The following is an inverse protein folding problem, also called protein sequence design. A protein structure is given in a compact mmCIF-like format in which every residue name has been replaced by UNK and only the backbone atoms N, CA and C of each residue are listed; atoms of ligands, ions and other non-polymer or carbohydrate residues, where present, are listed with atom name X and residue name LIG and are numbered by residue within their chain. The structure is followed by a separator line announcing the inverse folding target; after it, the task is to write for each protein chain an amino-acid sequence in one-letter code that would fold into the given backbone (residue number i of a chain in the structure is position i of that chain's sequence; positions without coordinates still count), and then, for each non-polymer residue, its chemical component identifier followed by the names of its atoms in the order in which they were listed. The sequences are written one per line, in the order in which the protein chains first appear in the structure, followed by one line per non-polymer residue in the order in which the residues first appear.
data_IF_613346593375
#
_entry.id   IF_613346593375
#
_cell.length_a   1.000
_cell.length_b   1.000
_cell.length_c   1.000
_cell.angle_alpha   90.00
_cell.angle_beta   90.00
_cell.angle_gamma   90.00
#
_symmetry.space_group_name_H-M   'P 1'
#
loop_
_entity.id
_entity.type
_entity.pdbx_description
1 polymer ?
#
# COMPACT_ATOMS: atom_id res chain seq x y z
N UNK A 1 -2.63 10.23 22.44
CA UNK A 1 -3.43 9.57 21.97
C UNK A 1 -2.63 8.40 20.96
N UNK A 2 -2.90 6.76 21.42
CA UNK A 2 -2.92 6.06 20.32
C UNK A 2 -4.24 5.95 19.50
N UNK A 3 -3.57 6.16 18.66
CA UNK A 3 -3.98 6.25 16.65
C UNK A 3 -4.47 4.74 16.86
N UNK A 4 -5.81 4.38 16.37
CA UNK A 4 -6.11 3.06 15.97
C UNK A 4 -5.83 2.85 14.50
N UNK A 5 -5.16 1.73 14.03
CA UNK A 5 -4.64 1.56 12.56
C UNK A 5 -4.85 0.38 11.92
N UNK A 6 -5.97 0.53 10.99
CA UNK A 6 -6.58 -0.85 10.46
C UNK A 6 -5.36 -1.19 8.88
N UNK A 7 -4.63 -2.34 8.95
CA UNK A 7 -3.47 -2.81 8.06
C UNK A 7 -4.86 -3.62 6.67
N UNK A 8 -4.21 -3.26 5.69
CA UNK A 8 -4.52 -4.35 4.23
C UNK A 8 -3.46 -4.94 3.69
N UNK A 9 -3.73 -5.75 3.64
CA UNK A 9 -2.54 -6.59 3.10
C UNK A 9 -2.65 -6.81 1.61
N UNK A 10 -2.02 -7.81 0.71
CA UNK A 10 -1.60 -7.42 -0.62
C UNK A 10 -2.09 -8.76 -1.38
N UNK A 11 -1.54 -9.10 -2.59
CA UNK A 11 -1.84 -10.13 -3.13
C UNK A 11 -1.49 -11.26 -2.52
N UNK A 12 -2.21 -12.67 -2.60
CA UNK A 12 -1.78 -13.89 -2.02
C UNK A 12 -1.04 -13.89 -0.06
N UNK A 13 -1.06 -12.83 0.32
CA UNK A 13 -1.40 -12.93 1.51
C UNK A 13 -2.23 -13.50 2.56
N UNK A 14 -2.23 -13.56 3.70
CA UNK A 14 -2.86 -13.78 4.67
C UNK A 14 -2.93 -12.41 5.86
N UNK A 15 -3.77 -12.88 7.06
CA UNK A 15 -3.55 -11.60 7.93
C UNK A 15 -2.70 -11.57 8.75
N UNK A 16 -1.79 -13.21 8.57
CA UNK A 16 -0.57 -13.13 9.73
C UNK A 16 0.41 -12.48 8.92
N UNK A 17 0.66 -12.40 7.40
CA UNK A 17 1.57 -11.56 6.70
C UNK A 17 2.20 -10.11 7.42
N UNK A 18 1.29 -9.95 7.71
CA UNK A 18 1.23 -8.40 8.32
C UNK A 18 1.37 -7.97 9.83
N UNK A 19 1.64 -9.29 10.53
CA UNK A 19 1.59 -9.50 12.00
C UNK A 19 3.20 -8.55 12.52
N UNK A 20 4.15 -8.63 11.56
CA UNK A 20 5.85 -8.01 11.92
C UNK A 20 5.49 -6.83 11.61
N UNK A 21 4.76 -5.82 10.33
CA UNK A 21 4.23 -4.82 10.55
C UNK A 21 3.60 -3.80 11.41
N UNK A 22 2.41 -5.19 12.19
CA UNK A 22 1.75 -4.42 13.10
C UNK A 22 2.44 -4.55 14.39
N UNK A 23 3.02 -5.27 14.75
CA UNK A 23 4.29 -5.56 16.08
C UNK A 23 4.55 -4.75 16.01
N UNK A 24 5.32 -4.05 14.54
CA UNK A 24 6.10 -2.66 14.94
C UNK A 24 5.28 -1.52 15.20
N UNK A 25 4.45 -0.99 14.11
CA UNK A 25 3.39 0.00 14.40
C UNK A 25 3.12 -0.14 15.81
N UNK A 26 2.88 -1.60 16.54
CA UNK A 26 2.91 -0.84 18.16
C UNK A 26 3.77 -0.48 19.16
N UNK A 27 4.71 -0.32 18.55
CA UNK A 27 6.11 0.13 19.67
C UNK A 27 6.43 1.85 19.13
N UNK A 28 5.53 2.07 18.24
CA UNK A 28 5.72 3.26 17.52
C UNK A 28 4.15 3.76 18.10
N UNK A 29 3.37 3.15 19.24
CA UNK A 29 1.85 3.41 19.98
C UNK A 29 0.83 3.42 19.43
N UNK A 30 0.87 3.05 18.42
CA UNK A 30 -0.17 2.48 17.32
C UNK A 30 -1.07 1.03 18.11
N UNK A 31 -2.60 1.17 18.38
CA UNK A 31 -3.17 0.04 18.19
C UNK A 31 -3.48 -0.21 16.54
N UNK A 32 -3.74 -1.61 16.23
CA UNK A 32 -3.55 -1.94 15.34
C UNK A 32 -3.82 -3.29 14.93
N UNK A 33 -4.74 -3.10 14.00
CA UNK A 33 -5.96 -4.37 13.57
C UNK A 33 -5.48 -4.45 12.30
N UNK A 34 -5.92 -6.22 11.67
CA UNK A 34 -5.81 -6.62 10.24
C UNK A 34 -6.77 -6.34 9.70
N UNK A 35 -7.09 -6.21 8.73
CA UNK A 35 -8.22 -6.40 7.28
C UNK A 35 -8.24 -7.78 7.27
N UNK A 36 -8.80 -8.29 7.03
CA UNK A 36 -8.89 -10.02 6.50
C UNK A 36 -10.02 -9.59 5.67
N UNK A 37 -9.51 -10.47 4.01
CA UNK A 37 -10.15 -10.78 3.14
C UNK A 37 -8.99 -12.22 1.97
N UNK A 38 -9.51 -12.38 1.33
CA UNK A 38 -9.23 -13.26 0.36
C UNK A 38 -8.93 -12.53 -0.92
N UNK A 39 -7.61 -11.63 -1.29
CA UNK A 39 -7.49 -11.30 -2.68
C UNK A 39 -7.55 -11.84 -3.90
N UNK A 40 -7.59 -13.44 -4.03
CA UNK A 40 -8.18 -13.76 -5.06
C UNK A 40 -9.60 -14.23 -5.50
N UNK A 41 -10.04 -14.89 -3.91
CA UNK A 41 -11.75 -15.20 -3.70
C UNK A 41 -12.79 -13.87 -4.17
N UNK A 42 -12.43 -13.15 -3.15
CA UNK A 42 -12.86 -12.17 -2.83
C UNK A 42 -13.00 -10.99 -3.73
N UNK A 43 -11.88 -10.68 -4.02
CA UNK A 43 -10.89 -9.22 -5.16
C UNK A 43 -11.72 -7.81 -4.46
N UNK A 44 -11.34 -6.91 -5.20
CA UNK A 44 -11.47 -5.31 -5.06
C UNK A 44 -13.14 -5.41 -4.73
N UNK A 45 -14.07 -6.18 -5.55
CA UNK A 45 -15.64 -6.45 -5.68
C UNK A 45 -16.16 -6.50 -4.55
N UNK A 46 -15.52 -7.26 -3.58
CA UNK A 46 -16.13 -7.77 -2.24
C UNK A 46 -15.24 -7.26 -1.30
N UNK A 47 -13.84 -6.77 -1.17
CA UNK A 47 -12.76 -6.54 0.14
C UNK A 47 -13.17 -5.02 -0.16
N UNK A 48 -13.39 -4.09 -0.71
CA UNK A 48 -14.04 -2.69 -1.17
C UNK A 48 -15.23 -2.31 -0.05
N UNK A 49 -16.25 -3.00 -0.53
CA UNK A 49 -17.86 -2.72 0.52
C UNK A 49 -17.72 -3.43 1.67
N UNK A 50 -16.80 -4.17 1.84
CA UNK A 50 -16.21 -4.84 3.44
C UNK A 50 -15.47 -4.19 4.33
N UNK A 51 -14.63 -3.28 3.38
CA UNK A 51 -14.02 -2.61 4.25
C UNK A 51 -14.17 -1.02 4.41
N UNK A 52 -15.32 -0.60 3.39
CA UNK A 52 -16.32 0.81 3.66
C UNK A 52 -17.40 0.13 4.96
N UNK A 53 -17.95 -0.85 5.29
CA UNK A 53 -18.45 -1.85 6.26
C UNK A 53 -17.65 -1.28 7.52
N UNK A 54 -16.73 -2.01 7.64
CA UNK A 54 -15.92 -2.09 8.50
C UNK A 54 -15.55 -0.56 9.29
N UNK A 55 -14.86 0.08 7.95
CA UNK A 55 -14.74 1.41 8.54
C UNK A 55 -15.79 2.48 8.98
N UNK A 56 -17.15 2.16 8.40
CA UNK A 56 -18.42 2.63 9.53
C UNK A 56 -18.56 2.59 10.95
N UNK A 57 -18.44 0.67 10.89
CA UNK A 57 -18.68 0.25 11.96
C UNK A 57 -18.19 0.30 13.26
N UNK A 58 -16.76 0.76 13.01
CA UNK A 58 -15.47 1.37 13.74
C UNK A 58 -14.54 1.92 13.16
N UNK A 59 -14.67 3.00 13.22
CA UNK A 59 -13.57 4.00 12.78
C UNK A 59 -12.19 4.11 12.87
N UNK A 60 -11.55 4.53 12.19
CA UNK A 60 -10.22 4.23 12.78
C UNK A 60 -9.12 5.76 12.69
N UNK A 61 -7.93 6.22 13.16
CA UNK A 61 -7.22 7.26 12.70
C UNK A 61 -5.96 6.92 11.55
N UNK A 62 -6.08 5.75 10.75
CA UNK A 62 -5.37 5.75 9.70
C UNK A 62 -5.89 4.45 9.68
N UNK A 63 -4.92 4.60 7.71
CA UNK A 63 -5.01 3.25 7.40
C UNK A 63 -3.52 2.62 6.29
N UNK A 64 -3.62 1.59 6.76
CA UNK A 64 -1.70 1.10 6.24
C UNK A 64 -1.88 -0.09 5.30
N UNK A 65 -1.74 0.04 3.76
CA UNK A 65 -2.08 -0.86 2.91
C UNK A 65 -0.08 -1.25 2.03
N UNK A 66 -0.46 -2.37 2.21
CA UNK A 66 0.81 -2.81 1.45
C UNK A 66 0.48 -3.83 0.21
N UNK A 67 1.16 -3.23 -0.69
CA UNK A 67 0.94 -3.30 -2.17
C UNK A 67 -0.39 -3.50 -2.69
N UNK A 68 -1.32 -4.42 -3.14
CA UNK A 68 -2.63 -4.59 -3.32
C UNK A 68 -3.72 -3.38 -2.36
N UNK A 69 -3.30 -4.13 -0.86
CA UNK A 69 -4.18 -3.47 0.06
C UNK A 69 -3.94 -1.83 -0.31
N UNK A 70 -2.85 -1.03 -0.35
CA UNK A 70 -3.12 0.01 -0.84
C UNK A 70 -4.27 0.63 -1.58
N UNK A 71 -3.99 0.25 -2.85
CA UNK A 71 -5.44 0.13 -3.90
C UNK A 71 -6.72 -0.37 -3.36
N UNK A 72 -6.78 -1.22 -2.37
CA UNK A 72 -8.27 -1.22 -1.93
C UNK A 72 -8.63 -0.51 -0.93
N UNK A 73 -7.79 0.10 -0.39
CA UNK A 73 -7.40 1.56 0.67
C UNK A 73 -8.10 2.52 -0.24
N UNK A 74 -7.83 2.84 -0.75
CA UNK A 74 -7.91 4.12 -1.96
C UNK A 74 -9.40 4.09 -1.94
N UNK A 75 -9.24 2.78 -3.34
CA UNK A 75 -10.57 2.35 -3.47
C UNK A 75 -11.64 2.39 -3.00
N UNK A 76 -11.82 2.09 -1.12
CA UNK A 76 -12.93 1.63 -0.30
C UNK A 76 -13.59 3.69 -0.34
N UNK A 77 -11.33 4.28 0.43
CA UNK A 77 -12.32 5.57 0.57
C UNK A 77 -13.15 6.57 -0.55
N UNK A 78 -12.73 6.12 -1.86
CA UNK A 78 -12.96 6.68 -3.21
C UNK A 78 -14.58 6.44 -3.23
N UNK A 79 -15.33 5.06 -2.92
CA UNK A 79 -16.00 4.70 -3.22
C UNK A 79 -17.34 5.24 -2.22
N UNK A 80 -17.34 5.67 -0.80
CA UNK A 80 -17.58 6.26 0.36
C UNK A 80 -16.68 7.24 0.71
N UNK A 81 -17.01 8.55 0.12
CA UNK A 81 -16.78 9.86 0.69
C UNK A 81 -16.90 10.38 1.71
N UNK A 82 -17.66 9.97 2.66
CA UNK A 82 -18.41 10.25 4.05
C UNK A 82 -17.36 9.41 4.89
N UNK A 83 -16.38 9.01 4.55
CA UNK A 83 -15.48 7.96 5.85
C UNK A 83 -14.87 9.36 6.23
N UNK A 84 -14.51 9.29 7.46
CA UNK A 84 -13.50 10.25 8.75
C UNK A 84 -12.16 9.57 8.73
N UNK A 85 -11.64 8.52 7.96
CA UNK A 85 -10.23 8.57 8.07
C UNK A 85 -9.15 9.55 7.33
N UNK A 86 -8.44 10.46 8.38
CA UNK A 86 -7.66 11.32 8.17
C UNK A 86 -6.29 11.17 7.14
N UNK A 87 -5.43 9.84 7.41
CA UNK A 87 -4.04 9.24 7.05
C UNK A 87 -4.52 7.83 5.93
N UNK A 88 -3.85 7.91 5.05
CA UNK A 88 -3.70 6.20 4.82
C UNK A 88 -1.89 6.51 4.03
N UNK A 89 -1.14 5.45 4.54
CA UNK A 89 0.05 4.86 4.31
C UNK A 89 -0.12 3.63 3.17
N UNK A 90 0.71 4.30 1.74
CA UNK A 90 0.74 3.00 0.73
C UNK A 90 1.75 2.54 0.83
N UNK A 91 2.39 0.94 0.93
CA UNK A 91 3.72 0.56 1.63
C UNK A 91 3.60 -0.26 -0.13
N UNK A 92 4.54 -0.06 -0.79
CA UNK A 92 4.98 -0.82 -1.85
C UNK A 92 3.62 -0.78 -3.11
N UNK A 93 2.49 -0.21 -2.98
CA UNK A 93 1.50 0.18 -3.55
C UNK A 93 1.88 0.74 -5.29
N UNK A 94 1.20 -0.21 -6.23
CA UNK A 94 1.58 -0.03 -7.32
C UNK A 94 0.21 0.76 -8.13
N UNK A 95 -0.24 2.47 -7.04
CA UNK A 95 -1.66 3.09 -7.47
C UNK A 95 -1.22 3.88 -8.62
N UNK A 96 -0.53 3.68 -9.72
CA UNK A 96 -0.10 3.98 -11.36
C UNK A 96 -0.64 2.93 -12.11
N UNK A 97 -0.65 1.49 -11.77
CA UNK A 97 -1.26 0.18 -12.22
C UNK A 97 0.11 -0.68 -12.28
N UNK A 98 0.51 -1.72 -12.15
CA UNK A 98 1.46 -2.52 -12.27
C UNK A 98 1.37 -3.52 -13.75
N UNK A 99 3.14 -2.85 -14.12
CA UNK A 99 3.25 -3.95 -15.10
C UNK A 99 3.89 -5.20 -14.94
N UNK A 100 4.04 -5.97 -13.51
CA UNK A 100 3.67 -6.92 -13.33
C UNK A 100 2.56 -7.96 -13.36
N UNK A 101 1.89 -7.36 -12.71
CA UNK A 101 0.32 -7.68 -13.36
C UNK A 101 -0.36 -7.46 -14.83
N UNK A 102 -0.14 -6.72 -15.54
CA UNK A 102 -0.02 -6.51 -16.75
C UNK A 102 0.60 -7.57 -17.46
N UNK A 103 1.76 -8.40 -17.08
CA UNK A 103 2.44 -8.93 -17.20
C UNK A 103 2.30 -10.76 -16.80
N UNK A 104 1.77 -10.94 -16.06
CA UNK A 104 1.01 -11.88 -15.35
C UNK A 104 -0.36 -12.57 -16.11
N UNK A 105 -0.64 -11.40 -16.28
CA UNK A 105 -2.19 -12.17 -16.93
C UNK A 105 -2.25 -11.92 -18.05
N UNK A 106 -1.36 -11.56 -19.11
CA UNK A 106 -0.76 -11.84 -20.31
C UNK A 106 -0.44 -13.54 -20.67
N UNK A 107 -0.60 -13.96 -19.60
CA UNK A 107 0.15 -15.91 -19.87
C UNK A 107 -0.97 -16.70 -19.05
N UNK A 108 -1.32 -17.35 -20.06
CA UNK A 108 -2.46 -17.91 -19.01
C UNK A 108 -2.42 -18.69 -18.34
N UNK A 109 -0.95 -19.35 -17.54
CA UNK A 109 -0.63 -20.13 -16.65
C UNK A 109 -0.42 -19.28 -15.19
N UNK A 110 0.39 -17.70 -15.80
CA UNK A 110 -0.04 -17.19 -14.40
C UNK A 110 -1.15 -16.31 -14.14
N UNK A 111 -2.03 -15.75 -14.71
CA UNK A 111 -3.02 -15.07 -14.67
C UNK A 111 -3.81 -15.74 -13.32
N UNK A 112 -4.38 -17.45 -12.74
CA UNK A 112 -4.93 -17.31 -11.86
C UNK A 112 -4.76 -16.73 -10.86
N UNK A 113 -2.90 -16.58 -10.90
CA UNK A 113 -2.56 -15.89 -9.76
C UNK A 113 -2.79 -13.98 -9.13
N UNK A 114 -3.56 -14.02 -10.14
CA UNK A 114 -4.14 -12.52 -9.58
C UNK A 114 -5.38 -12.56 -9.30
N UNK A 115 -6.16 -13.28 -9.88
CA UNK A 115 -7.49 -13.95 -9.32
C UNK A 115 -9.05 -12.64 -9.78
N UNK A 116 -9.63 -12.52 -9.08
CA UNK A 116 -10.51 -11.38 -9.17
C UNK A 116 -9.58 -9.90 -9.10
N UNK A 117 -8.36 -9.48 -8.29
CA UNK A 117 -7.63 -8.47 -8.31
C UNK A 117 -7.23 -8.22 -9.16
N UNK A 118 -6.80 -8.97 -10.61
CA UNK A 118 -6.16 -8.31 -12.35
C UNK A 118 -6.67 -6.54 -12.58
N UNK A 119 -7.57 -6.92 -12.81
CA UNK A 119 -8.09 -5.40 -12.97
C UNK A 119 -7.91 -4.03 -12.70
N UNK A 120 -7.65 -4.17 -11.17
CA UNK A 120 -7.74 -2.90 -10.23
C UNK A 120 -5.80 -2.92 -10.26
N UNK A 121 -5.17 -4.09 -10.16
CA UNK A 121 -3.85 -3.54 -9.89
C UNK A 121 -3.17 -3.23 -11.35
N UNK A 122 -3.87 -3.56 -12.93
CA UNK A 122 -3.89 -3.36 -14.18
C UNK A 122 -4.20 -2.16 -14.25
N UNK A 123 -5.26 -1.19 -14.17
CA UNK A 123 -5.59 -0.29 -14.39
C UNK A 123 -4.49 0.63 -13.06
N UNK A 124 -4.96 0.82 -11.91
CA UNK A 124 -4.48 1.86 -10.56
C UNK A 124 -5.46 2.37 -10.75
N UNK A 125 -4.84 3.83 -10.18
CA UNK A 125 -5.70 4.89 -9.93
C UNK A 125 -5.24 6.20 -10.96
N UNK A 126 -5.59 7.07 -11.57
CA UNK A 126 -5.11 8.54 -12.47
C UNK A 126 -4.51 9.30 -11.38
N UNK A 127 -5.31 9.19 -10.16
CA UNK A 127 -5.74 10.60 -9.12
C UNK A 127 -5.93 10.60 -8.30
N UNK A 128 -5.84 10.94 -6.90
CA UNK A 128 -6.30 10.95 -5.72
C UNK A 128 -6.45 12.38 -5.31
N UNK A 129 -7.66 12.48 -5.48
CA UNK A 129 -8.62 13.81 -4.92
C UNK A 129 -9.63 13.37 -3.40
N UNK A 130 -9.28 12.30 -2.84
CA UNK A 130 -10.04 11.85 -1.82
C UNK A 130 -9.46 13.16 -0.37
N UNK A 131 -10.38 12.87 0.72
CA UNK A 131 -10.16 13.85 1.10
C UNK A 131 -8.59 13.58 2.92
N UNK A 132 -8.64 12.04 2.47
CA UNK A 132 -7.57 11.72 3.52
C UNK A 132 -6.28 11.97 2.75
N UNK A 133 -5.45 12.51 3.65
CA UNK A 133 -3.87 12.50 3.25
C UNK A 133 -3.34 11.66 3.37
N UNK A 134 -2.57 11.23 2.13
CA UNK A 134 -1.50 9.88 1.46
C UNK A 134 -0.50 10.27 1.36
N UNK A 135 0.19 9.09 1.67
CA UNK A 135 1.29 8.62 1.82
C UNK A 135 2.00 7.41 1.12
N UNK A 136 3.35 7.72 0.14
CA UNK A 136 3.14 6.66 -0.46
C UNK A 136 4.97 6.21 -0.16
N UNK A 137 5.14 4.99 0.47
CA UNK A 137 6.83 4.40 1.12
C UNK A 137 6.92 3.21 -0.24
N UNK A 138 8.08 3.80 -1.16
CA UNK A 138 8.34 2.86 -2.37
C UNK A 138 9.79 2.35 -1.68
N UNK A 139 9.92 0.93 -2.23
CA UNK A 139 11.28 0.50 -1.88
C UNK A 139 12.02 0.67 -3.36
N UNK A 140 13.68 0.49 -2.95
CA UNK A 140 14.43 0.43 -4.85
C UNK A 140 15.33 -0.97 -4.09
N UNK A 141 15.07 -1.70 -3.40
CA UNK A 141 15.60 -3.13 -3.79
C UNK A 141 15.27 -3.56 -4.70
N UNK A 142 15.57 -3.90 -6.05
CA UNK A 142 14.89 -4.70 -7.03
C UNK A 142 15.45 -6.51 -6.42
N UNK A 143 14.70 -7.07 -5.69
CA UNK A 143 14.80 -8.28 -5.29
C UNK A 143 13.47 -9.09 -5.28
N UNK A 144 13.09 -10.40 -5.38
CA UNK A 144 11.93 -11.29 -5.25
C UNK A 144 11.64 -11.95 -6.75
N UNK A 145 10.58 -12.17 -6.54
CA UNK A 145 9.86 -13.14 -7.76
C UNK A 145 9.46 -12.39 -9.01
N UNK A 146 8.84 -11.22 -8.17
CA UNK A 146 8.29 -10.01 -9.45
C UNK A 146 9.69 -9.95 -10.53
N UNK A 147 10.56 -9.63 -10.38
CA UNK A 147 11.92 -9.89 -11.18
C UNK A 147 11.93 -10.72 -12.92
N UNK A 148 11.09 -11.62 -12.25
CA UNK A 148 10.80 -13.02 -13.28
C UNK A 148 9.54 -12.54 -14.21
N UNK A 149 8.84 -11.38 -13.80
CA UNK A 149 7.70 -11.08 -14.72
C UNK A 149 7.79 -10.14 -15.59
N UNK A 150 9.01 -8.71 -14.76
CA UNK A 150 8.80 -7.24 -15.10
C UNK A 150 10.35 -6.91 -15.22
N UNK A 151 10.81 -6.27 -16.14
CA UNK A 151 12.06 -5.18 -15.93
C UNK A 151 11.51 -3.35 -16.18
N UNK A 152 12.03 -3.16 -14.95
CA UNK A 152 12.01 -2.09 -15.09
C UNK A 152 12.56 -0.65 -15.19
N UNK A 153 12.08 0.41 -15.73
CA UNK A 153 13.34 1.14 -16.22
C UNK A 153 13.33 2.07 -15.05
N UNK A 154 14.35 2.05 -14.42
CA UNK A 154 14.25 3.71 -13.32
C UNK A 154 13.77 3.31 -11.43
N UNK A 155 14.36 2.05 -11.58
CA UNK A 155 14.05 1.10 -9.89
C UNK A 155 13.13 0.85 -9.83
N UNK A 156 13.13 -0.35 -8.77
CA UNK A 156 11.95 -0.94 -8.59
C UNK A 156 12.19 -1.79 -6.44
N UNK A 157 10.89 -2.10 -6.53
CA UNK A 157 11.22 -3.02 -5.09
C UNK A 157 11.20 -4.30 -5.47
N UNK A 158 11.70 -4.92 -6.63
CA UNK A 158 11.47 -6.47 -7.42
C UNK A 158 10.01 -6.78 -7.98
N UNK A 159 8.98 -6.02 -7.10
CA UNK A 159 7.74 -6.30 -7.62
C UNK A 159 6.69 -4.91 -8.40
N UNK A 160 7.31 -4.35 -8.12
CA UNK A 160 6.95 -2.99 -8.32
C UNK A 160 7.73 -1.95 -8.74
N UNK A 161 7.39 -1.02 -9.53
CA UNK A 161 7.99 0.03 -10.44
C UNK A 161 8.08 1.79 -9.60
N UNK A 162 9.25 2.11 -9.43
CA UNK A 162 9.61 3.60 -8.28
C UNK A 162 8.04 4.27 -9.53
N UNK A 163 8.41 4.36 -10.67
CA UNK A 163 7.37 4.86 -11.31
C UNK A 163 5.41 4.37 -10.81
N UNK A 164 5.33 3.59 -10.96
CA UNK A 164 3.99 3.14 -10.15
C UNK A 164 3.34 3.05 -9.05
N UNK A 165 4.64 3.85 -8.10
CA UNK A 165 3.95 4.53 -6.41
C UNK A 165 3.63 6.03 -6.84
N UNK A 166 3.78 6.60 -8.06
CA UNK A 166 4.08 7.99 -7.98
C UNK A 166 2.47 8.58 -8.58
N UNK A 167 1.39 8.25 -7.70
CA UNK A 167 0.49 8.60 -7.73
C UNK A 167 0.27 10.62 -7.44
N UNK A 168 -0.82 11.26 -8.50
CA UNK A 168 -0.71 12.14 -8.56
C UNK A 168 -1.98 12.54 -7.69
N UNK A 169 -1.55 13.72 -6.71
CA UNK A 169 -2.37 14.10 -6.09
C UNK A 169 -1.98 13.84 -4.32
N UNK A 170 -1.35 12.63 -4.05
CA UNK A 170 -0.76 12.06 -2.64
C UNK A 170 -0.35 13.42 -1.94
N UNK A 171 -0.47 13.27 -0.70
CA UNK A 171 0.77 14.32 0.11
C UNK A 171 2.05 14.42 0.06
N UNK A 172 2.29 13.01 0.25
CA UNK A 172 3.55 12.73 0.14
C UNK A 172 4.10 11.90 -0.22
N UNK A 173 5.60 11.08 -0.99
CA UNK A 173 6.48 10.15 -1.34
C UNK A 173 7.42 10.49 -0.88
N UNK A 174 8.00 8.90 -0.02
CA UNK A 174 9.42 8.35 0.13
C UNK A 174 10.09 7.01 -0.75
N UNK A 175 11.38 7.24 -0.95
CA UNK A 175 11.85 5.57 -1.10
C UNK A 175 12.54 5.66 0.40
N UNK A 176 12.58 4.20 0.50
CA UNK A 176 13.69 3.11 1.68
C UNK A 176 14.20 2.05 0.99
N UNK A 177 15.19 2.02 1.36
CA UNK A 177 16.33 0.92 0.65
C UNK A 177 16.42 -0.91 0.97
N UNK A 178 15.26 -1.07 0.45
CA UNK A 178 14.10 -2.37 1.05
C UNK A 178 13.53 -2.56 -0.20
N UNK A 179 13.25 -4.44 -0.56
CA UNK A 179 12.78 -4.97 -1.70
C UNK A 179 11.15 -4.84 -1.32
N UNK A 180 10.23 -5.44 -2.11
CA UNK A 180 8.45 -5.61 -2.21
C UNK A 180 8.18 -6.55 -0.56
N UNK A 181 8.47 -7.23 -0.16
CA UNK A 181 8.56 -8.45 1.04
C UNK A 181 9.62 -7.40 1.94
N UNK A 182 10.28 -6.72 1.81
CA UNK A 182 11.33 -6.17 2.90
C UNK A 182 10.38 -4.86 3.62
N UNK A 183 9.67 -4.23 2.72
CA UNK A 183 8.98 -3.38 3.24
C UNK A 183 7.79 -3.22 4.47
N UNK A 184 7.30 -5.05 4.44
CA UNK A 184 6.44 -5.41 5.89
C UNK A 184 7.57 -5.41 6.72
N UNK A 185 8.77 -5.88 6.63
CA UNK A 185 10.03 -5.99 7.77
C UNK A 185 10.79 -4.68 7.93
N UNK A 186 11.29 -3.95 7.48
CA UNK A 186 12.31 -2.75 7.03
C UNK A 186 11.36 -1.51 8.44
N UNK A 187 12.74 -1.35 9.44
CA UNK A 187 12.17 -0.76 10.59
C UNK A 187 12.13 0.78 9.90
N UNK A 188 12.76 1.26 8.80
CA UNK A 188 12.86 2.57 8.31
C UNK A 188 11.44 2.89 8.05
N UNK A 189 10.72 1.28 7.23
CA UNK A 189 9.52 2.09 6.28
C UNK A 189 8.41 2.08 7.18
N UNK A 190 8.37 1.17 8.49
CA UNK A 190 8.13 1.60 9.69
C UNK A 190 7.98 3.05 10.33
N UNK A 191 9.34 3.38 10.90
CA UNK A 191 9.54 4.45 10.88
C UNK A 191 8.79 5.86 9.84
N UNK A 192 8.61 5.91 8.60
CA UNK A 192 8.39 6.76 8.10
C UNK A 192 6.78 6.66 7.98
N UNK A 193 6.30 5.34 7.91
CA UNK A 193 4.74 4.77 8.20
C UNK A 193 4.13 5.81 9.82
N UNK A 194 4.80 5.65 10.44
CA UNK A 194 4.60 5.91 11.87
C UNK A 194 5.06 7.50 12.13
N UNK A 195 5.54 7.92 11.30
CA UNK A 195 5.60 9.76 11.05
C UNK A 195 4.63 10.03 10.63
N UNK A 196 4.30 9.48 9.36
CA UNK A 196 3.31 10.24 8.02
C UNK A 196 1.98 9.93 9.24
N UNK A 197 1.52 9.02 9.69
CA UNK A 197 0.18 8.78 10.47
C UNK A 197 0.22 9.68 11.42
N UNK A 198 1.49 10.46 11.80
CA UNK A 198 0.98 11.55 13.30
C UNK A 198 1.08 13.35 12.56
N UNK A 199 2.00 12.98 11.27
CA UNK A 199 1.93 14.36 10.91
C UNK A 199 1.93 14.86 9.39
N UNK A 200 1.30 13.88 8.83
CA UNK A 200 0.60 14.26 6.86
C UNK A 200 1.98 13.71 6.39
N UNK A 201 3.14 13.98 6.58
CA UNK A 201 4.17 14.25 5.64
C UNK A 201 5.62 13.08 6.45
N UNK A 202 6.22 12.67 5.72
CA UNK A 202 7.13 11.89 5.82
C UNK A 202 8.46 12.77 6.44
N UNK A 203 9.77 12.07 7.28
CA UNK A 203 10.77 12.50 7.35
C UNK A 203 11.89 12.28 6.02
N UNK A 204 12.39 13.37 5.46
CA UNK A 204 12.85 14.08 4.38
C UNK A 204 14.35 14.00 4.72
N UNK A 205 15.45 13.69 4.41
CA UNK A 205 16.74 14.11 4.89
C UNK A 205 16.66 15.88 4.63
N UNK A 206 17.75 16.44 5.65
CA UNK A 206 17.61 17.85 5.54
C UNK A 206 18.45 18.12 4.04
N UNK A 207 17.86 18.47 2.70
CA UNK A 207 18.64 18.50 2.14
C UNK A 207 20.09 19.84 2.62
N UNK A 208 21.74 19.33 2.14
CA UNK A 208 22.52 19.59 2.76
C UNK A 208 22.12 21.46 1.54
N UNK A 209 22.64 22.69 2.33
CA UNK A 209 22.83 23.84 2.48
C UNK A 209 23.06 24.12 1.24
N UNK A 210 22.63 24.50 0.39
CA UNK A 210 22.92 25.25 -1.35
C UNK A 210 24.44 26.09 -1.36
N UNK A 211 25.40 25.61 -1.58
CA UNK A 211 26.89 26.04 -1.64
C UNK A 211 27.08 27.22 -2.98
#
# INVERSE_FOLDING_TARGET
MTGKILLVHGLLNADSWLRPLAARLRRHGFETEVFGYSSLLDGPQRAVPRLVERLRTSPVDGLVGHSLGGLIALEALRSAPDLAVPRVVCLGSPLCGSLTARNLAGRAWTRPLLGRSAPLLQAGLQYWDGRAEVGVVAGDVARGLGRLFARFEGGSDGTVGLEETRLPGVADHCIVHCSHTGLVFSEDAVAQAAHFLRHGRFEHAAEPPAV
#
